data_IF_190238982572
#
_entry.id   IF_190238982572
#
_cell.length_a   1.000
_cell.length_b   1.000
_cell.length_c   1.000
_cell.angle_alpha   90.00
_cell.angle_beta   90.00
_cell.angle_gamma   90.00
#
_symmetry.space_group_name_H-M   'P 1'
#
loop_
_entity.id
_entity.type
_entity.pdbx_description
1 polymer ?
#
# COMPACT_ATOMS: atom_id res chain seq x y z
N UNK A 1 -74.56 -25.17 6.68
CA UNK A 1 -73.31 -24.47 7.19
C UNK A 1 -71.97 -25.23 6.72
N UNK A 2 -71.58 -24.89 6.16
CA UNK A 2 -70.47 -25.27 5.21
C UNK A 2 -68.50 -25.20 5.88
N UNK A 3 -68.56 -26.45 6.37
CA UNK A 3 -66.96 -26.68 7.42
C UNK A 3 -66.33 -26.50 6.12
N UNK A 4 -65.48 -25.43 6.55
CA UNK A 4 -64.23 -25.43 5.63
C UNK A 4 -63.25 -25.98 6.37
N UNK A 5 -62.57 -27.05 6.21
CA UNK A 5 -61.31 -27.70 6.44
C UNK A 5 -60.07 -27.06 6.24
N UNK A 6 -59.03 -26.67 6.89
CA UNK A 6 -57.94 -25.69 6.49
C UNK A 6 -56.94 -26.84 6.53
N UNK A 7 -56.43 -27.37 5.51
CA UNK A 7 -55.51 -28.00 6.10
C UNK A 7 -53.87 -27.03 6.17
N UNK A 8 -52.94 -27.53 7.21
CA UNK A 8 -52.36 -27.15 7.54
C UNK A 8 -51.26 -27.86 6.81
N UNK A 9 -50.48 -27.55 5.86
CA UNK A 9 -49.44 -28.43 5.24
C UNK A 9 -48.19 -28.05 5.99
N UNK A 10 -47.50 -28.65 6.62
CA UNK A 10 -46.43 -28.61 7.52
C UNK A 10 -45.47 -29.06 6.93
N UNK A 11 -44.56 -27.85 6.01
CA UNK A 11 -43.43 -28.15 5.44
C UNK A 11 -42.43 -28.51 6.54
N UNK A 12 -41.35 -29.19 6.42
CA UNK A 12 -40.60 -29.65 7.20
C UNK A 12 -39.01 -29.48 6.08
N UNK A 13 -38.91 -27.98 6.94
CA UNK A 13 -37.53 -27.90 5.83
C UNK A 13 -36.27 -29.05 6.75
N UNK A 14 -35.47 -29.63 6.16
CA UNK A 14 -34.56 -30.06 6.35
C UNK A 14 -33.44 -29.31 6.30
N UNK A 15 -32.79 -29.09 6.83
CA UNK A 15 -31.67 -28.17 7.34
C UNK A 15 -30.82 -29.09 7.39
N UNK A 16 -29.90 -28.99 6.23
CA UNK A 16 -28.69 -29.99 5.96
C UNK A 16 -27.49 -29.33 6.54
N UNK A 17 -27.39 -30.32 7.95
CA UNK A 17 -26.15 -29.98 8.41
C UNK A 17 -25.04 -30.20 7.76
N UNK A 18 -24.12 -29.13 7.45
CA UNK A 18 -22.77 -29.57 6.47
C UNK A 18 -21.88 -29.30 7.56
N UNK A 19 -20.79 -30.79 7.82
CA UNK A 19 -19.89 -30.50 8.28
C UNK A 19 -18.71 -29.31 7.93
N UNK A 20 -18.33 -28.44 8.80
CA UNK A 20 -17.41 -27.76 8.53
C UNK A 20 -16.43 -27.74 9.65
N UNK A 21 -15.18 -28.06 7.69
CA UNK A 21 -13.75 -28.30 8.54
C UNK A 21 -12.84 -26.86 7.99
N UNK A 22 -11.75 -26.63 8.72
CA UNK A 22 -10.78 -25.94 7.60
C UNK A 22 -9.92 -26.02 6.78
N UNK A 23 -9.90 -25.21 6.05
CA UNK A 23 -9.09 -25.21 4.86
C UNK A 23 -8.04 -25.68 4.98
N UNK A 24 -7.16 -26.14 3.82
CA UNK A 24 -6.07 -26.90 3.98
C UNK A 24 -5.05 -25.74 3.99
N UNK A 25 -5.48 -24.74 2.68
CA UNK A 25 -4.99 -23.43 2.83
C UNK A 25 -5.79 -22.52 2.27
N UNK A 26 -6.04 -22.03 3.54
CA UNK A 26 -6.54 -20.72 4.23
C UNK A 26 -6.37 -19.78 3.06
N UNK A 27 -7.44 -18.99 2.90
CA UNK A 27 -7.52 -17.56 1.93
C UNK A 27 -7.24 -16.32 3.10
N UNK A 28 -6.38 -15.20 2.50
CA UNK A 28 -6.56 -14.28 3.18
C UNK A 28 -6.56 -12.81 2.16
N UNK A 29 -7.31 -12.13 2.46
CA UNK A 29 -7.42 -10.35 1.99
C UNK A 29 -6.48 -9.55 2.78
N UNK A 30 -5.88 -8.60 2.32
CA UNK A 30 -5.17 -7.28 2.44
C UNK A 30 -5.77 -6.54 1.58
N UNK A 31 -5.70 -5.51 2.30
CA UNK A 31 -6.18 -3.68 1.64
C UNK A 31 -4.97 -2.88 2.52
N UNK A 32 -4.17 -2.54 1.42
CA UNK A 32 -2.98 -1.58 1.85
C UNK A 32 -3.24 -0.10 1.00
N UNK A 33 -3.23 0.84 1.42
CA UNK A 33 -2.97 2.08 0.88
C UNK A 33 -1.27 2.39 0.79
N UNK A 34 -1.18 2.49 -0.54
CA UNK A 34 0.54 3.09 -0.97
C UNK A 34 -0.15 4.75 -1.71
N UNK A 35 0.50 5.89 -0.62
CA UNK A 35 0.82 6.71 -1.36
C UNK A 35 -1.57 7.29 -1.42
N UNK A 36 -1.51 7.29 -2.53
CA UNK A 36 -2.90 7.49 -2.83
C UNK A 36 -3.95 6.37 -3.45
N UNK A 37 -3.07 5.50 -3.98
CA UNK A 37 -3.59 4.04 -4.50
C UNK A 37 -3.88 2.94 -3.30
N UNK A 38 -5.34 2.85 -3.14
CA UNK A 38 -5.12 1.62 -2.99
C UNK A 38 -5.12 0.18 -3.65
N UNK A 39 -4.07 -0.98 -2.86
CA UNK A 39 -3.98 -1.89 -3.44
C UNK A 39 -4.90 -3.31 -2.59
N UNK A 40 -5.12 -3.73 -3.30
CA UNK A 40 -6.04 -5.35 -3.02
C UNK A 40 -5.53 -6.11 -3.16
N UNK A 41 -4.89 -7.33 -1.86
CA UNK A 41 -3.93 -8.54 -2.47
C UNK A 41 -5.33 -9.76 -1.93
N UNK A 42 -5.95 -10.83 -2.67
CA UNK A 42 -6.57 -11.69 -2.29
C UNK A 42 -5.61 -12.87 -2.91
N UNK A 43 -5.37 -13.63 -1.93
CA UNK A 43 -4.92 -15.28 -2.24
C UNK A 43 -5.30 -16.55 -1.37
N UNK A 44 -4.85 -17.79 -1.34
CA UNK A 44 -4.59 -19.00 -0.66
C UNK A 44 -3.33 -18.93 0.07
N UNK A 45 -3.18 -19.57 1.05
CA UNK A 45 -2.08 -19.32 1.81
C UNK A 45 -1.52 -20.81 2.15
N UNK A 46 -1.14 -21.80 1.49
CA UNK A 46 -0.87 -23.33 1.34
C UNK A 46 0.50 -23.06 2.17
N UNK A 47 0.76 -24.19 3.14
CA UNK A 47 1.34 -24.19 3.94
C UNK A 47 2.76 -25.91 3.83
N UNK A 48 4.27 -25.53 3.67
CA UNK A 48 5.10 -26.30 3.48
C UNK A 48 4.95 -27.97 3.69
N UNK A 49 4.81 -27.76 5.39
CA UNK A 49 4.16 -29.57 5.46
C UNK A 49 5.01 -30.53 5.83
N UNK A 50 6.34 -29.80 5.61
CA UNK A 50 7.30 -30.93 5.71
C UNK A 50 7.99 -31.29 4.26
N UNK A 51 7.18 -30.42 2.99
CA UNK A 51 7.44 -31.06 2.01
C UNK A 51 8.19 -29.81 1.12
N UNK A 52 9.11 -30.38 0.07
CA UNK A 52 10.25 -29.39 -0.54
C UNK A 52 8.78 -28.79 -1.65
N UNK A 53 9.42 -27.08 -1.55
CA UNK A 53 8.44 -26.31 -2.14
C UNK A 53 9.50 -26.50 -3.41
N UNK A 54 10.62 -25.57 -3.87
CA UNK A 54 10.60 -24.95 -5.20
C UNK A 54 11.72 -26.71 -6.01
N UNK A 55 11.06 -27.00 -6.88
CA UNK A 55 11.63 -27.91 -7.46
C UNK A 55 10.77 -29.47 -7.38
N UNK A 56 10.11 -29.18 -6.39
CA UNK A 56 9.48 -30.80 -6.16
C UNK A 56 7.95 -30.23 -6.18
N UNK A 57 6.95 -29.58 -5.22
CA UNK A 57 5.81 -29.39 -5.20
C UNK A 57 5.39 -28.19 -6.22
N UNK A 58 6.08 -26.99 -6.80
CA UNK A 58 6.01 -26.52 -7.86
C UNK A 58 7.61 -26.26 -8.67
N UNK A 59 7.19 -27.20 -9.70
CA UNK A 59 8.38 -27.56 -10.61
C UNK A 59 8.66 -25.95 -11.37
N UNK A 60 10.17 -26.14 -11.40
CA UNK A 60 10.78 -25.38 -12.34
C UNK A 60 10.48 -25.34 -13.38
N UNK A 61 10.04 -23.76 -13.98
CA UNK A 61 10.23 -23.84 -15.32
C UNK A 61 8.66 -23.61 -16.03
N UNK A 62 7.60 -24.15 -14.88
CA UNK A 62 6.45 -24.19 -15.09
C UNK A 62 5.77 -23.41 -14.34
N UNK A 63 4.10 -23.58 -14.97
CA UNK A 63 3.38 -21.63 -14.70
C UNK A 63 2.61 -22.34 -13.80
N UNK A 64 2.29 -21.57 -12.82
CA UNK A 64 1.84 -21.95 -11.26
C UNK A 64 0.88 -20.97 -10.79
N UNK A 65 -0.19 -20.86 -10.03
CA UNK A 65 -0.89 -19.87 -10.09
C UNK A 65 -0.88 -19.09 -8.60
N UNK A 66 0.85 -19.20 -8.15
CA UNK A 66 0.83 -18.33 -6.96
C UNK A 66 -0.09 -18.32 -6.03
N UNK A 67 -0.24 -19.45 -5.38
CA UNK A 67 -0.57 -20.07 -4.53
C UNK A 67 -1.75 -21.39 -4.48
N UNK A 68 -2.87 -21.20 -3.82
CA UNK A 68 -3.84 -22.79 -4.17
C UNK A 68 -5.36 -22.14 -4.02
N UNK A 69 -6.02 -23.21 -4.72
CA UNK A 69 -7.65 -22.95 -4.61
C UNK A 69 -7.84 -22.18 -5.87
N UNK A 70 -8.66 -20.72 -5.65
CA UNK A 70 -8.84 -19.86 -6.49
C UNK A 70 -7.72 -19.15 -6.66
N UNK A 71 -7.59 -18.44 -7.99
CA UNK A 71 -6.34 -17.37 -8.81
C UNK A 71 -6.04 -16.55 -7.54
N UNK A 72 -4.81 -15.87 -6.95
CA UNK A 72 -4.28 -14.98 -6.47
C UNK A 72 -4.61 -13.91 -6.87
N UNK A 73 -4.81 -12.63 -6.45
CA UNK A 73 -5.29 -11.48 -7.38
C UNK A 73 -4.61 -10.34 -6.77
N UNK A 74 -4.69 -9.31 -7.53
CA UNK A 74 -4.34 -8.57 -7.28
C UNK A 74 -4.65 -6.92 -7.75
N UNK A 75 -5.32 -6.11 -7.17
CA UNK A 75 -6.36 -4.94 -7.64
C UNK A 75 -5.29 -3.88 -7.16
N UNK A 76 -5.24 -2.93 -7.98
CA UNK A 76 -5.59 -1.20 -8.41
C UNK A 76 -6.46 -0.51 -8.39
N UNK A 77 -6.29 0.78 -7.68
CA UNK A 77 -7.46 1.73 -7.55
C UNK A 77 -7.09 2.51 -9.20
N UNK A 78 -5.58 2.69 -9.39
CA UNK A 78 -4.97 3.53 -10.10
C UNK A 78 -4.19 2.73 -10.91
N UNK A 79 -3.73 3.36 -12.21
CA UNK A 79 -2.50 3.09 -12.72
C UNK A 79 -1.17 2.86 -12.02
N UNK A 80 -0.83 1.84 -12.55
CA UNK A 80 0.55 1.53 -11.30
C UNK A 80 1.68 1.48 -12.22
N UNK A 81 2.83 1.30 -12.02
CA UNK A 81 3.92 0.47 -12.54
C UNK A 81 4.39 -0.67 -11.52
N UNK A 82 4.79 -1.51 -11.86
CA UNK A 82 4.83 -2.96 -11.49
C UNK A 82 6.09 -3.64 -11.96
N UNK A 83 7.39 -3.95 -11.56
CA UNK A 83 8.54 -3.99 -11.84
C UNK A 83 8.98 -3.38 -13.17
N UNK A 84 8.70 -1.99 -13.38
CA UNK A 84 9.03 -0.96 -14.70
C UNK A 84 7.55 -1.44 -15.31
N UNK A 85 6.54 -2.44 -15.46
CA UNK A 85 5.85 -2.31 -16.75
C UNK A 85 4.78 -1.60 -16.10
N UNK A 86 4.38 -1.09 -16.89
CA UNK A 86 2.62 -0.02 -16.62
C UNK A 86 1.52 -1.05 -16.53
N UNK A 87 0.74 -0.70 -15.60
CA UNK A 87 -0.49 -1.23 -15.78
C UNK A 87 -1.33 -0.44 -15.49
N UNK A 88 -2.56 -1.01 -15.92
CA UNK A 88 -3.96 -0.13 -16.27
C UNK A 88 -4.59 -0.40 -14.44
N UNK A 89 -5.24 0.29 -14.04
CA UNK A 89 -5.97 0.38 -12.47
C UNK A 89 -7.25 -0.79 -13.32
N UNK A 90 -7.29 -1.66 -12.00
CA UNK A 90 -8.11 -3.02 -12.58
C UNK A 90 -7.12 -3.86 -11.25
N UNK A 91 -8.22 -5.72 -11.30
CA UNK A 91 -7.92 -6.50 -10.91
C UNK A 91 -7.16 -7.61 -12.10
N UNK A 92 -6.26 -8.39 -11.35
CA UNK A 92 -5.32 -9.27 -12.36
C UNK A 92 -4.88 -10.55 -11.41
N UNK A 93 -4.98 -11.44 -12.22
CA UNK A 93 -4.99 -12.83 -11.56
C UNK A 93 -3.22 -12.95 -11.77
N UNK A 94 -2.87 -13.36 -11.03
CA UNK A 94 -0.99 -13.49 -10.42
C UNK A 94 -0.40 -15.31 -10.91
N UNK A 95 0.53 -15.22 -11.85
CA UNK A 95 0.63 -16.39 -12.24
C UNK A 95 2.28 -16.47 -12.09
N UNK A 96 2.86 -17.26 -11.88
CA UNK A 96 4.21 -17.19 -11.71
C UNK A 96 4.67 -18.71 -12.68
N UNK A 97 5.98 -18.36 -13.03
CA UNK A 97 6.85 -19.27 -13.65
C UNK A 97 8.18 -19.29 -12.81
N UNK A 98 8.57 -20.25 -11.95
CA UNK A 98 9.85 -20.02 -11.24
C UNK A 98 10.87 -20.95 -12.07
N UNK A 99 12.12 -19.67 -12.08
CA UNK A 99 13.68 -20.61 -11.97
C UNK A 99 14.14 -20.39 -11.05
N UNK A 100 15.40 -20.94 -11.48
CA UNK A 100 16.82 -21.12 -9.88
C UNK A 100 16.81 -19.64 -9.64
N UNK A 101 17.09 -18.53 -10.43
CA UNK A 101 17.63 -17.58 -10.48
C UNK A 101 16.58 -16.34 -10.40
N UNK A 102 15.78 -17.02 -11.27
CA UNK A 102 14.68 -15.89 -12.00
C UNK A 102 13.20 -16.25 -12.10
N UNK A 103 12.32 -15.64 -11.82
CA UNK A 103 11.22 -15.79 -12.04
C UNK A 103 10.09 -14.69 -12.82
N UNK A 104 9.28 -15.45 -13.79
CA UNK A 104 8.62 -14.39 -14.49
C UNK A 104 7.04 -14.56 -13.89
N UNK A 105 6.82 -13.33 -13.35
CA UNK A 105 5.09 -13.02 -12.93
C UNK A 105 4.44 -12.57 -13.84
N UNK A 106 3.39 -13.16 -14.23
CA UNK A 106 2.26 -12.77 -15.06
C UNK A 106 1.16 -11.61 -14.47
N UNK A 107 0.38 -10.51 -14.79
CA UNK A 107 -0.25 -10.43 -14.22
C UNK A 107 -1.31 -10.47 -15.84
N UNK A 108 -2.16 -11.40 -15.45
CA UNK A 108 -3.34 -11.84 -16.17
C UNK A 108 -4.69 -11.23 -16.06
N UNK A 109 -5.78 -11.16 -17.05
CA UNK A 109 -6.30 -10.21 -17.16
C UNK A 109 -7.73 -11.59 -17.04
N UNK A 110 -7.93 -12.20 -17.02
CA UNK A 110 -9.01 -13.18 -16.52
C UNK A 110 -8.41 -13.81 -15.56
N UNK A 111 -9.56 -13.43 -14.53
CA UNK A 111 -9.52 -13.78 -13.23
C UNK A 111 -10.14 -14.67 -12.64
N UNK A 112 -11.33 -15.60 -13.01
CA UNK A 112 -11.71 -16.56 -12.63
C UNK A 112 -11.50 -18.03 -12.55
N UNK A 113 -10.26 -17.96 -13.15
CA UNK A 113 -10.10 -19.45 -13.17
C UNK A 113 -9.82 -20.07 -11.34
N UNK A 114 -9.73 -21.20 -11.59
CA UNK A 114 -9.80 -22.56 -10.53
C UNK A 114 -8.85 -23.14 -11.12
N UNK A 115 -7.35 -22.73 -10.52
CA UNK A 115 -6.14 -23.32 -11.10
C UNK A 115 -5.65 -22.08 -11.68
N UNK A 116 -4.96 -23.19 -12.82
CA UNK A 116 -3.93 -22.82 -14.43
C UNK A 116 -5.12 -22.82 -14.98
N UNK A 117 -5.62 -21.61 -16.44
CA UNK A 117 -6.42 -22.01 -17.39
C UNK A 117 -5.80 -23.03 -18.23
N UNK A 118 -7.02 -23.97 -18.63
CA UNK A 118 -6.73 -25.02 -19.71
C UNK A 118 -5.90 -24.62 -21.20
N UNK A 119 -6.63 -23.41 -21.06
CA UNK A 119 -5.68 -22.38 -22.54
C UNK A 119 -5.32 -21.57 -22.18
N UNK A 120 -3.95 -21.57 -21.96
CA UNK A 120 -3.20 -19.88 -21.87
C UNK A 120 -3.35 -19.44 -22.89
N UNK A 121 -3.81 -17.90 -22.91
CA UNK A 121 -3.99 -17.28 -23.27
C UNK A 121 -3.03 -15.84 -23.49
N UNK A 122 -1.93 -15.44 -24.41
CA UNK A 122 -0.79 -14.72 -23.89
C UNK A 122 -1.49 -13.28 -24.47
N UNK A 123 -2.58 -12.79 -25.17
CA UNK A 123 -3.46 -11.61 -24.80
C UNK A 123 -4.04 -11.64 -23.52
N UNK A 124 -4.50 -11.75 -23.22
CA UNK A 124 -4.81 -11.83 -21.46
C UNK A 124 -3.56 -11.61 -20.65
N UNK A 125 -2.26 -11.82 -21.15
CA UNK A 125 -1.09 -11.37 -20.38
C UNK A 125 -1.32 -9.67 -20.32
N UNK A 126 -1.35 -8.49 -19.00
CA UNK A 126 -1.57 -7.49 -18.98
C UNK A 126 -0.02 -6.95 -19.08
N UNK A 127 1.37 -7.73 -18.49
CA UNK A 127 2.68 -6.93 -17.89
C UNK A 127 2.92 -8.72 -17.57
N UNK A 128 3.93 -9.09 -18.08
CA UNK A 128 5.19 -9.72 -17.49
C UNK A 128 6.31 -9.06 -17.02
N UNK A 129 6.61 -9.21 -15.42
CA UNK A 129 7.55 -8.89 -14.66
C UNK A 129 8.78 -10.35 -14.56
N UNK A 130 10.17 -9.77 -15.02
CA UNK A 130 11.12 -10.98 -14.38
C UNK A 130 11.82 -9.91 -13.66
N UNK A 131 12.26 -11.20 -12.96
CA UNK A 131 12.98 -10.18 -11.16
C UNK A 131 13.69 -11.79 -10.55
N UNK A 132 14.48 -11.23 -10.06
CA UNK A 132 15.60 -12.26 -9.45
C UNK A 132 14.84 -12.75 -7.96
N UNK A 133 15.69 -14.02 -7.83
CA UNK A 133 15.01 -15.09 -6.79
C UNK A 133 16.38 -14.39 -5.50
N UNK A 134 15.57 -14.16 -4.23
CA UNK A 134 16.90 -14.05 -2.90
C UNK A 134 16.02 -15.29 -2.08
N UNK A 135 17.63 -16.03 -1.39
CA UNK A 135 17.51 -16.59 -0.11
C UNK A 135 17.49 -16.44 1.03
N UNK A 136 15.92 -16.73 1.51
CA UNK A 136 16.11 -16.29 2.93
C UNK A 136 16.89 -17.07 4.06
N UNK A 137 17.20 -16.44 5.02
CA UNK A 137 18.09 -17.09 6.32
C UNK A 137 16.94 -17.91 6.65
N UNK A 138 15.74 -17.71 6.90
CA UNK A 138 14.59 -18.70 7.68
C UNK A 138 13.92 -18.75 6.93
N UNK A 139 12.95 -20.59 7.03
CA UNK A 139 12.30 -20.95 5.61
C UNK A 139 10.70 -20.07 6.23
N UNK A 140 9.94 -19.75 5.28
CA UNK A 140 8.87 -19.10 4.95
C UNK A 140 7.77 -20.70 5.75
N UNK A 141 6.92 -21.36 6.41
CA UNK A 141 5.87 -21.91 6.52
C UNK A 141 4.87 -22.03 5.10
N UNK A 142 4.28 -20.77 5.84
CA UNK A 142 3.24 -20.59 4.75
C UNK A 142 3.19 -19.71 3.75
N UNK A 143 2.87 -20.26 2.56
CA UNK A 143 3.43 -19.02 1.39
C UNK A 143 2.93 -17.92 1.47
N UNK A 144 3.20 -16.51 1.46
CA UNK A 144 2.76 -15.28 1.74
C UNK A 144 3.26 -14.93 0.73
N UNK A 145 2.24 -13.55 0.15
CA UNK A 145 2.59 -12.39 -0.85
C UNK A 145 1.75 -11.17 0.61
N UNK A 146 2.80 -10.19 0.18
CA UNK A 146 3.14 -8.71 1.06
C UNK A 146 3.12 -7.61 0.38
N UNK A 147 2.78 -6.55 1.03
CA UNK A 147 3.13 -5.10 0.27
C UNK A 147 4.36 -4.63 1.38
N UNK A 148 5.40 -4.08 1.04
CA UNK A 148 5.93 -4.29 2.26
C UNK A 148 6.78 -2.88 1.80
N UNK A 149 7.75 -1.96 2.40
CA UNK A 149 8.80 -0.64 2.29
C UNK A 149 7.74 0.58 1.51
N UNK A 150 6.82 0.41 2.49
CA UNK A 150 6.16 1.63 1.64
C UNK A 150 6.21 2.87 2.00
N UNK A 151 6.04 3.84 1.00
CA UNK A 151 6.57 5.23 0.74
C UNK A 151 5.47 6.20 -0.06
N UNK A 152 5.57 6.99 -0.08
CA UNK A 152 4.54 8.02 -0.40
C UNK A 152 4.35 7.90 -2.44
N UNK A 153 5.48 7.21 -2.84
CA UNK A 153 5.48 7.32 -4.06
C UNK A 153 5.21 5.34 -4.81
N UNK A 154 5.70 4.59 -3.94
CA UNK A 154 5.57 3.40 -4.14
C UNK A 154 5.78 2.12 -2.94
N UNK A 155 5.91 0.91 -2.94
CA UNK A 155 5.87 0.22 -2.07
C UNK A 155 6.60 -1.29 -3.12
N UNK A 156 6.68 -2.36 -1.83
CA UNK A 156 7.58 -3.92 -2.60
C UNK A 156 6.18 -4.58 -2.48
N UNK A 157 6.29 -5.35 -3.95
CA UNK A 157 5.35 -6.74 -3.87
C UNK A 157 6.01 -8.17 -3.33
N UNK A 158 6.28 -8.58 -2.22
CA UNK A 158 6.94 -9.26 -2.02
C UNK A 158 5.86 -11.25 -2.25
N UNK A 159 6.86 -12.15 -2.70
CA UNK A 159 6.20 -13.38 -2.69
C UNK A 159 7.61 -14.17 -2.12
N UNK A 160 7.02 -14.59 -0.97
CA UNK A 160 7.38 -15.77 0.21
C UNK A 160 7.29 -17.31 0.47
N UNK A 161 7.89 -18.10 0.16
CA UNK A 161 7.73 -19.31 0.60
C UNK A 161 9.22 -20.12 0.81
N UNK A 162 8.84 -21.11 1.90
CA UNK A 162 9.93 -21.95 2.04
C UNK A 162 11.64 -20.95 2.10
N UNK A 163 12.44 -21.04 1.44
CA UNK A 163 13.76 -20.46 1.44
C UNK A 163 13.82 -18.94 0.43
N UNK A 164 12.51 -19.08 -0.70
CA UNK A 164 12.96 -17.98 -1.59
C UNK A 164 11.99 -17.00 -0.84
N UNK A 165 12.51 -16.23 -1.72
CA UNK A 165 11.95 -14.28 -1.86
C UNK A 165 12.02 -13.79 -2.80
N UNK A 166 10.84 -13.31 -3.88
CA UNK A 166 10.92 -12.50 -5.07
C UNK A 166 10.53 -11.53 -4.46
N UNK A 167 11.11 -9.77 -4.93
CA UNK A 167 10.44 -8.78 -4.62
C UNK A 167 10.41 -8.02 -5.68
N UNK A 168 9.39 -6.91 -6.09
CA UNK A 168 8.68 -6.69 -7.05
C UNK A 168 8.54 -5.47 -6.81
N UNK A 169 9.38 -4.02 -7.30
CA UNK A 169 8.63 -2.62 -6.78
C UNK A 169 7.28 -2.23 -7.51
N UNK A 170 6.78 -1.81 -6.57
CA UNK A 170 5.27 -0.82 -7.02
C UNK A 170 6.00 0.89 -7.19
N UNK A 171 5.56 0.97 -7.91
CA UNK A 171 4.85 3.10 -8.33
C UNK A 171 3.66 3.09 -8.30
N UNK A 172 3.20 3.87 -7.64
CA UNK A 172 2.15 4.40 -7.69
C UNK A 172 2.28 5.99 -8.34
N UNK A 173 0.80 6.17 -8.46
CA UNK A 173 0.77 8.09 -9.06
C UNK A 173 0.64 8.93 -8.23
N UNK A 174 1.36 8.91 -6.83
CA UNK A 174 0.91 10.03 -5.72
C UNK A 174 1.24 10.88 -6.11
N UNK A 175 2.31 11.18 -6.64
CA UNK A 175 3.10 12.59 -6.85
C UNK A 175 1.95 13.41 -8.09
N UNK A 176 2.07 13.09 -8.83
CA UNK A 176 0.82 13.77 -10.70
C UNK A 176 -0.39 14.02 -9.71
N UNK A 177 -1.15 13.09 -9.08
CA UNK A 177 -2.11 13.00 -7.94
C UNK A 177 -2.30 13.97 -7.30
N UNK A 178 -1.83 14.65 -6.37
CA UNK A 178 -1.41 15.33 -5.20
C UNK A 178 -1.29 16.58 -6.22
N UNK A 179 -0.20 16.91 -6.89
CA UNK A 179 0.38 18.01 -7.79
C UNK A 179 -0.61 19.03 -8.54
N UNK A 180 -1.71 17.76 -9.19
CA UNK A 180 -3.42 18.20 -9.71
C UNK A 180 -4.02 18.24 -8.60
N UNK A 181 -4.57 18.00 -7.51
CA UNK A 181 -5.17 18.51 -6.57
C UNK A 181 -4.64 19.79 -5.71
N UNK A 182 -3.19 19.86 -5.20
CA UNK A 182 -3.05 21.12 -4.93
C UNK A 182 -3.24 22.13 -5.95
N UNK A 183 -3.02 22.22 -7.40
CA UNK A 183 -3.20 22.77 -8.41
C UNK A 183 -4.91 23.45 -8.48
N UNK A 184 -5.75 22.59 -8.43
CA UNK A 184 -6.77 22.80 -8.71
C UNK A 184 -7.65 23.23 -7.13
N UNK A 185 -6.77 23.15 -5.67
CA UNK A 185 -7.53 23.80 -4.69
C UNK A 185 -7.06 25.04 -4.66
N UNK A 186 -5.82 25.38 -4.81
CA UNK A 186 -5.08 26.61 -4.88
C UNK A 186 -5.94 27.58 -6.20
N UNK A 187 -6.82 27.31 -7.27
CA UNK A 187 -7.40 28.26 -7.44
C UNK A 187 -8.30 28.87 -6.74
N UNK A 188 -9.21 27.77 -6.23
CA UNK A 188 -10.37 28.40 -5.19
C UNK A 188 -10.38 29.27 -3.92
N UNK A 189 -11.02 28.87 -2.91
CA UNK A 189 -10.52 29.72 -1.66
C UNK A 189 -9.95 28.75 -0.84
N UNK A 190 -9.19 28.11 -0.96
CA UNK A 190 -7.89 27.26 0.04
C UNK A 190 -8.44 27.88 1.67
N UNK A 191 -8.56 27.06 2.63
CA UNK A 191 -8.23 27.11 4.17
C UNK A 191 -6.92 26.47 4.77
N UNK A 192 -6.85 27.28 5.80
CA UNK A 192 -5.34 26.88 6.61
C UNK A 192 -4.33 25.89 6.50
N UNK A 193 -5.96 24.52 6.21
CA UNK A 193 -5.52 23.18 5.91
C UNK A 193 -4.62 22.82 4.75
N UNK A 194 -5.26 23.47 3.84
CA UNK A 194 -5.28 23.54 2.35
C UNK A 194 -3.50 23.78 2.11
N UNK A 195 -3.26 24.70 2.82
CA UNK A 195 -2.34 25.72 2.62
C UNK A 195 -0.62 24.66 3.37
N UNK A 196 -1.19 24.26 4.66
CA UNK A 196 -0.47 23.79 5.29
C UNK A 196 -0.11 22.16 4.72
N UNK A 197 -1.01 21.41 4.29
CA UNK A 197 -0.79 20.33 3.18
C UNK A 197 -0.04 20.51 2.17
N UNK A 198 -0.27 21.43 1.35
CA UNK A 198 0.36 21.82 0.45
C UNK A 198 1.93 21.97 0.53
N UNK A 199 2.62 22.46 1.60
CA UNK A 199 3.60 23.55 2.59
C UNK A 199 4.36 22.18 2.69
N UNK A 200 3.98 20.84 3.60
CA UNK A 200 4.29 19.31 3.76
C UNK A 200 4.49 18.96 2.74
N UNK A 201 3.40 18.69 1.39
CA UNK A 201 4.31 18.34 0.45
C UNK A 201 5.12 18.62 -0.21
N UNK A 202 5.30 19.96 -0.33
CA UNK A 202 6.05 20.75 -1.58
C UNK A 202 7.50 20.29 -0.64
N UNK A 203 7.56 20.70 0.76
CA UNK A 203 8.70 20.18 1.23
C UNK A 203 9.16 18.75 0.75
N UNK A 204 8.74 17.48 1.75
CA UNK A 204 8.61 15.82 1.76
C UNK A 204 8.74 15.62 0.15
N UNK A 205 8.35 16.47 -1.15
CA UNK A 205 8.81 15.97 -2.42
C UNK A 205 9.35 16.76 -3.05
N UNK A 206 10.61 17.32 -2.40
CA UNK A 206 11.74 18.28 -2.92
C UNK A 206 11.41 19.29 -3.97
N UNK A 207 9.97 19.52 -3.85
CA UNK A 207 9.78 20.78 -4.60
C UNK A 207 10.06 22.05 -4.63
N UNK A 208 9.39 23.28 -4.61
CA UNK A 208 9.89 24.51 -4.37
C UNK A 208 9.80 24.83 -3.32
N UNK A 209 10.71 25.30 -2.82
CA UNK A 209 10.94 25.62 -0.53
C UNK A 209 10.05 26.58 -0.50
N UNK A 210 10.43 27.98 -1.30
CA UNK A 210 10.32 28.99 -1.66
C UNK A 210 8.36 29.04 -1.43
N UNK A 211 8.17 28.48 -2.58
CA UNK A 211 6.22 28.29 -2.45
C UNK A 211 6.39 27.72 -1.28
N UNK A 212 6.66 26.45 -0.59
CA UNK A 212 5.89 25.72 0.55
C UNK A 212 6.44 27.03 1.71
N UNK A 213 7.23 27.77 1.79
CA UNK A 213 7.66 28.94 3.18
C UNK A 213 6.00 30.09 2.97
N UNK A 214 5.76 30.52 1.02
CA UNK A 214 4.89 31.59 1.62
C UNK A 214 3.32 30.45 2.09
N UNK A 215 3.47 29.47 1.35
CA UNK A 215 2.40 28.42 2.07
C UNK A 215 1.83 28.51 3.45
N UNK A 216 2.95 27.88 3.98
CA UNK A 216 3.49 27.49 5.79
C UNK A 216 3.08 28.89 6.20
N UNK A 217 3.70 30.13 5.51
CA UNK A 217 3.25 31.26 6.29
C UNK A 217 1.60 31.81 6.14
N UNK A 218 0.45 31.84 4.75
CA UNK A 218 -0.55 31.80 5.14
C UNK A 218 -1.39 30.97 5.72
N UNK A 219 -0.82 29.52 6.31
CA UNK A 219 -1.46 28.74 6.74
C UNK A 219 -1.47 29.01 8.21
N UNK A 220 -0.28 29.36 9.55
CA UNK A 220 -0.47 30.43 10.20
C UNK A 220 -0.85 31.79 10.53
N UNK A 221 -0.80 32.56 9.36
CA UNK A 221 -1.90 33.74 9.12
C UNK A 221 -2.97 33.46 9.74
N UNK A 222 -3.77 32.38 9.19
CA UNK A 222 -5.10 31.87 8.79
C UNK A 222 -5.60 31.16 10.70
N UNK A 223 -4.64 30.77 11.19
CA UNK A 223 -4.74 29.73 12.24
C UNK A 223 -3.67 29.53 12.86
N UNK A 224 -3.47 30.48 13.80
CA UNK A 224 -1.88 30.74 14.05
C UNK A 224 -1.59 29.87 15.85
N UNK A 225 -2.64 29.16 15.93
CA UNK A 225 -2.60 28.10 17.88
C UNK A 225 -2.17 27.44 17.16
N UNK A 226 -1.20 26.48 16.22
CA UNK A 226 -1.24 25.27 15.79
C UNK A 226 0.31 24.75 15.91
N UNK A 227 0.70 24.60 17.11
CA UNK A 227 2.46 24.17 17.48
C UNK A 227 2.93 23.49 15.83
N UNK A 228 2.42 22.77 15.19
CA UNK A 228 2.48 21.71 14.29
C UNK A 228 2.63 22.32 13.27
N UNK A 229 2.23 23.29 13.07
CA UNK A 229 2.28 24.57 12.07
C UNK A 229 3.46 25.74 11.58
N UNK A 230 3.83 26.06 13.09
CA UNK A 230 5.19 26.37 13.17
C UNK A 230 6.39 24.98 13.10
N UNK A 231 6.38 23.98 13.81
CA UNK A 231 7.09 22.99 13.42
C UNK A 231 7.48 22.77 11.58
N UNK A 232 6.20 22.36 11.20
CA UNK A 232 6.66 23.01 9.39
C UNK A 232 7.51 23.93 9.13
N UNK A 233 6.84 25.10 9.20
CA UNK A 233 7.76 26.03 8.58
C UNK A 233 9.47 26.29 9.55
N UNK A 234 9.41 25.61 11.03
CA UNK A 234 10.86 25.45 11.25
C UNK A 234 11.47 24.49 10.19
N UNK A 235 11.11 23.60 10.13
CA UNK A 235 11.87 22.42 8.91
C UNK A 235 11.90 23.10 7.55
N UNK A 236 11.03 23.70 7.07
CA UNK A 236 11.33 24.71 5.31
C UNK A 236 12.52 25.18 5.65
N UNK A 237 12.35 26.55 6.78
CA UNK A 237 12.95 27.56 7.07
C UNK A 237 14.53 26.86 7.07
N UNK A 238 15.12 25.98 8.12
CA UNK A 238 16.16 25.03 8.00
C UNK A 238 16.86 24.46 6.91
N UNK A 239 15.76 23.96 5.91
CA UNK A 239 16.15 23.10 4.57
C UNK A 239 16.65 24.40 3.47
N UNK A 240 15.68 25.81 3.81
CA UNK A 240 16.36 27.18 3.20
C UNK A 240 17.60 27.52 3.48
N UNK A 241 18.24 27.01 4.64
CA UNK A 241 19.46 27.76 5.43
C UNK A 241 18.95 28.99 6.10
N UNK A 242 18.17 29.63 6.29
CA UNK A 242 17.62 30.42 6.88
C UNK A 242 17.25 30.37 8.38
N UNK A 243 18.64 29.65 9.69
CA UNK A 243 18.60 29.82 10.27
C UNK A 243 18.18 29.85 11.65
N UNK A 244 18.43 31.45 11.90
CA UNK A 244 17.77 32.18 12.66
C UNK A 244 16.44 32.45 12.78
N UNK A 245 15.73 32.36 11.25
CA UNK A 245 14.46 32.05 11.36
C UNK A 245 13.42 30.45 11.84
N UNK A 246 14.36 29.66 11.48
CA UNK A 246 13.99 28.53 11.55
C UNK A 246 13.72 27.95 13.51
N UNK A 247 15.12 28.23 13.98
CA UNK A 247 14.92 28.71 15.42
C UNK A 247 14.12 29.49 16.02
N UNK A 248 13.44 30.13 15.34
CA UNK A 248 12.48 31.31 15.90
C UNK A 248 11.05 30.83 15.77
N UNK A 249 10.79 29.92 14.66
CA UNK A 249 9.81 29.12 14.44
C UNK A 249 9.62 28.27 15.22
N UNK A 250 10.95 27.23 15.49
CA UNK A 250 10.96 26.00 16.16
C UNK A 250 10.42 26.56 18.05
N UNK A 251 10.72 27.86 18.43
CA UNK A 251 10.53 28.52 19.62
C UNK A 251 9.38 28.79 19.85
N UNK A 252 8.54 28.91 18.62
CA UNK A 252 7.42 29.20 18.93
C UNK A 252 6.17 27.91 19.05
N UNK A 253 6.91 26.80 18.20
CA UNK A 253 6.44 25.62 18.24
C UNK A 253 6.76 24.84 19.50
N UNK A 254 7.87 25.03 19.87
CA UNK A 254 8.11 24.90 21.46
C UNK A 254 6.86 24.82 22.59
N UNK A 255 7.10 25.94 22.47
CA UNK A 255 5.85 26.81 23.85
C UNK A 255 4.26 26.55 23.37
N UNK A 256 3.96 26.62 21.92
CA UNK A 256 2.54 26.32 21.66
C UNK A 256 2.72 24.66 22.58
N UNK A 257 3.42 23.56 21.94
CA UNK A 257 3.18 22.29 22.19
C UNK A 257 2.95 21.99 23.54
N UNK A 258 4.19 22.62 24.77
CA UNK A 258 4.55 22.54 25.88
C UNK A 258 2.55 22.96 26.10
N UNK A 259 2.22 24.19 26.27
CA UNK A 259 0.89 24.55 26.24
C UNK A 259 -0.39 23.45 26.52
N UNK A 260 -0.06 22.82 24.95
CA UNK A 260 -1.02 22.03 24.37
C UNK A 260 -0.48 20.67 25.62
N UNK A 261 0.35 20.45 26.13
CA UNK A 261 0.61 19.40 26.70
C UNK A 261 1.80 18.57 25.68
N UNK A 262 1.71 18.44 24.55
CA UNK A 262 2.50 17.78 23.83
C UNK A 262 4.13 17.11 23.68
N UNK A 263 4.50 16.37 24.20
CA UNK A 263 5.77 16.22 24.95
C UNK A 263 6.74 15.96 23.54
N UNK A 264 5.85 14.84 22.57
CA UNK A 264 6.84 14.55 21.49
C UNK A 264 7.37 15.97 20.84
N UNK A 265 6.51 17.01 20.44
CA UNK A 265 6.65 17.89 19.76
C UNK A 265 7.70 18.94 20.52
N UNK A 266 7.49 19.20 21.85
CA UNK A 266 8.83 19.81 22.87
C UNK A 266 9.72 19.02 22.23
N UNK A 267 10.39 17.77 22.67
CA UNK A 267 11.58 17.29 22.20
C UNK A 267 11.72 17.52 21.21
N UNK A 268 11.33 17.30 20.15
CA UNK A 268 11.32 17.44 18.44
C UNK A 268 12.19 18.71 18.59
N UNK A 269 11.30 19.97 18.79
CA UNK A 269 11.74 21.15 18.61
C UNK A 269 12.96 21.69 19.55
N UNK A 270 13.43 20.46 20.92
CA UNK A 270 14.32 21.62 21.51
C UNK A 270 15.64 20.66 20.69
N UNK A 271 15.80 19.65 20.36
CA UNK A 271 16.76 19.03 19.46
C UNK A 271 16.59 20.12 18.37
N UNK A 272 15.84 20.37 17.58
CA UNK A 272 16.19 20.76 16.19
C UNK A 272 17.04 22.56 16.78
N UNK A 273 16.64 22.99 17.61
CA UNK A 273 16.87 24.66 18.63
C UNK A 273 18.03 24.44 18.54
N UNK A 274 18.71 23.02 19.76
CA UNK A 274 19.81 22.42 19.24
C UNK A 274 21.02 23.01 18.74
N UNK A 275 20.48 21.81 17.84
CA UNK A 275 21.28 21.85 16.19
C UNK A 275 21.32 22.97 14.98
N UNK A 276 20.07 23.68 15.30
CA UNK A 276 20.37 24.84 14.50
C UNK A 276 20.94 26.27 14.88
N UNK A 277 21.30 25.83 16.26
CA UNK A 277 22.13 27.45 16.81
C UNK A 277 23.50 26.76 17.25
N UNK A 278 23.60 25.80 16.63
CA UNK A 278 25.51 25.49 16.32
C UNK A 278 25.94 25.66 14.95
#
# INVERSE_FOLDING_TARGET
>A
MKHLNFLLVFVCAFGMAQIQTPQPSPSTKVEQVVGLTKVTLEYSRPAMRGRTIMGELIPMGELWRAGANKNSTLSFSDDVTVGGKALKQGTYAIFIRPGVTMWEVFFYTQIENWGIPEKWDTKSIAATVEVKTQTLKEAVESYTISVDDLNNNGATINFKWENTLVSIPLEVPTHSKTMASIKETMKGDPKAGDYYSAAIYYRQSNQDLNQAKKWIAKAIEMDSGKYWMYRQQSLILAELNEKEAAVAAAKVSLKLADEAGNKDYVRLNTKAIEEWSN
#
